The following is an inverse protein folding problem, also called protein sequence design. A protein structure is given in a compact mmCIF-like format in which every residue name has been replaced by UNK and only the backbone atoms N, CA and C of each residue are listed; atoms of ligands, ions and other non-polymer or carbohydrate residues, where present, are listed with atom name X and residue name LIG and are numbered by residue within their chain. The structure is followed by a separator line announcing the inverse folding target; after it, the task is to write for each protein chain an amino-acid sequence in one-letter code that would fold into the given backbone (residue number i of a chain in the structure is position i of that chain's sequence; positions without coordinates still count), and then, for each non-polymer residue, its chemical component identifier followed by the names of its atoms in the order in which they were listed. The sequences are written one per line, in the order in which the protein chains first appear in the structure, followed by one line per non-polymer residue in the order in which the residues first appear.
data_IF_151779137265
#
_entry.id   IF_151779137265
#
_cell.length_a   1.000
_cell.length_b   1.000
_cell.length_c   1.000
_cell.angle_alpha   90.00
_cell.angle_beta   90.00
_cell.angle_gamma   90.00
#
_symmetry.space_group_name_H-M   'P 1'
#
loop_
_entity.id
_entity.type
_entity.pdbx_description
1 polymer ?
#
# COMPACT_ATOMS: atom_id res chain seq x y z
N UNK A 1 -33.21 28.43 6.90
CA UNK A 1 -32.11 27.46 7.97
C UNK A 1 -30.77 27.40 7.53
N UNK A 2 -29.90 28.05 7.86
CA UNK A 2 -29.07 27.73 7.17
C UNK A 2 -28.11 26.09 7.89
N UNK A 3 -28.22 25.02 7.01
CA UNK A 3 -27.89 23.63 7.45
C UNK A 3 -26.87 23.99 6.80
N UNK A 4 -25.61 24.19 7.10
CA UNK A 4 -24.04 23.74 6.77
C UNK A 4 -23.77 22.53 7.50
N UNK A 5 -22.51 22.14 7.32
CA UNK A 5 -21.98 20.89 8.15
C UNK A 5 -21.58 21.46 9.50
N UNK A 6 -21.71 21.08 11.00
CA UNK A 6 -21.41 21.13 12.03
C UNK A 6 -20.29 20.96 12.67
N UNK A 7 -19.35 21.84 13.23
CA UNK A 7 -17.74 21.76 13.54
C UNK A 7 -17.34 20.09 13.16
N UNK A 8 -17.74 18.89 14.21
CA UNK A 8 -17.71 17.81 14.07
C UNK A 8 -17.81 17.26 12.45
N UNK A 9 -18.64 17.98 11.60
CA UNK A 9 -18.78 17.27 10.31
C UNK A 9 -17.63 17.70 9.51
N UNK A 10 -17.01 18.76 9.64
CA UNK A 10 -15.67 19.62 9.23
C UNK A 10 -14.66 18.84 9.45
N UNK A 11 -14.24 18.32 10.98
CA UNK A 11 -12.98 17.63 11.55
C UNK A 11 -13.14 16.58 10.62
N UNK A 12 -14.66 15.41 10.52
CA UNK A 12 -14.87 14.26 10.16
C UNK A 12 -14.20 14.25 8.95
N UNK A 13 -14.53 15.11 7.96
CA UNK A 13 -14.47 15.31 6.36
C UNK A 13 -12.67 15.32 6.29
N UNK A 14 -12.38 16.45 7.06
CA UNK A 14 -11.19 16.37 6.87
C UNK A 14 -10.05 15.36 6.99
N UNK A 15 -10.43 14.98 8.72
CA UNK A 15 -9.78 13.67 8.49
C UNK A 15 -10.01 12.33 8.13
N UNK A 16 -11.43 12.41 7.30
CA UNK A 16 -11.49 11.00 6.17
C UNK A 16 -10.38 11.62 5.18
N UNK A 17 -10.20 12.69 4.69
CA UNK A 17 -9.69 13.12 3.49
C UNK A 17 -7.96 13.19 3.61
N UNK A 18 -7.57 13.10 4.96
CA UNK A 18 -6.06 12.83 5.31
C UNK A 18 -6.05 11.60 5.17
N UNK A 19 -6.50 10.51 5.82
CA UNK A 19 -6.58 9.47 6.29
C UNK A 19 -6.57 8.64 4.73
N UNK A 20 -7.22 8.94 4.13
CA UNK A 20 -7.51 8.30 2.27
C UNK A 20 -6.05 8.92 1.53
N UNK A 21 -5.44 10.28 1.97
CA UNK A 21 -4.49 10.30 1.37
C UNK A 21 -3.32 9.39 1.79
N UNK A 22 -3.23 9.16 3.00
CA UNK A 22 -2.12 8.43 3.75
C UNK A 22 -2.14 6.89 3.35
N UNK A 23 -3.76 6.36 3.28
CA UNK A 23 -3.85 5.22 2.52
C UNK A 23 -3.22 4.63 1.11
N UNK A 24 -3.67 5.92 0.54
CA UNK A 24 -3.29 6.03 -0.90
C UNK A 24 -2.14 6.07 -1.21
N UNK A 25 -1.23 6.73 -0.74
CA UNK A 25 0.03 6.97 -0.34
C UNK A 25 1.05 5.86 -0.14
N UNK A 26 0.47 5.06 0.95
CA UNK A 26 1.40 3.46 1.38
C UNK A 26 1.02 2.87 0.51
N UNK A 27 -0.06 2.64 -0.07
CA UNK A 27 -0.32 1.77 -1.14
C UNK A 27 0.41 1.99 -2.07
N UNK A 28 0.90 3.25 -2.30
CA UNK A 28 1.76 3.39 -3.57
C UNK A 28 3.49 3.46 -3.22
N UNK A 29 4.23 3.68 -2.24
CA UNK A 29 5.48 3.26 -1.53
C UNK A 29 5.80 2.03 -1.26
N UNK A 30 6.97 1.45 -1.84
CA UNK A 30 7.52 0.02 -2.32
C UNK A 30 8.17 -0.15 -0.96
N UNK A 31 7.87 0.79 -0.03
CA UNK A 31 8.59 -0.05 1.43
C UNK A 31 7.76 -0.31 2.20
N UNK A 32 7.05 -1.28 1.63
CA UNK A 32 6.73 -2.52 2.87
C UNK A 32 7.83 -3.00 3.61
N UNK A 33 8.71 -3.93 2.66
CA UNK A 33 9.52 -4.58 3.39
C UNK A 33 10.69 -4.46 2.40
N UNK A 34 11.80 -4.45 3.59
CA UNK A 34 13.30 -3.82 3.02
C UNK A 34 14.30 -5.04 2.81
N UNK A 35 14.88 -5.21 2.56
CA UNK A 35 15.88 -6.20 2.48
C UNK A 35 17.20 -5.89 1.92
N UNK A 36 18.52 -6.67 1.81
CA UNK A 36 19.43 -6.29 1.23
C UNK A 36 20.08 -7.92 0.16
N UNK A 37 20.29 -7.24 -0.84
CA UNK A 37 21.01 -8.38 -2.16
C UNK A 37 21.92 -7.39 -2.50
N UNK A 38 23.23 -9.11 -2.52
CA UNK A 38 24.61 -8.82 -2.88
C UNK A 38 25.01 -9.23 -4.43
N UNK A 39 25.68 -7.73 -5.41
CA UNK A 39 25.98 -8.56 -6.50
C UNK A 39 27.04 -8.09 -6.99
N UNK A 40 27.92 -9.48 -7.41
CA UNK A 40 29.70 -8.83 -7.44
C UNK A 40 29.85 -8.17 -5.84
N UNK A 41 30.04 -8.41 -5.00
CA UNK A 41 30.18 -7.93 -3.58
C UNK A 41 29.32 -6.33 -3.56
N UNK A 42 28.72 -5.97 -4.14
CA UNK A 42 28.09 -4.38 -4.12
C UNK A 42 26.62 -4.82 -3.28
N UNK A 43 26.48 -4.23 -1.73
CA UNK A 43 25.74 -4.35 -1.66
C UNK A 43 24.50 -3.56 -1.32
N UNK A 44 22.96 -3.49 -2.27
CA UNK A 44 22.10 -2.09 -1.83
C UNK A 44 20.81 -2.88 -1.48
N UNK A 45 20.17 -1.95 -0.65
CA UNK A 45 19.06 -2.18 -0.10
C UNK A 45 18.14 -2.01 -1.24
N UNK A 46 16.85 -3.64 -1.23
CA UNK A 46 16.08 -3.24 -1.91
C UNK A 46 15.00 -3.22 -1.29
N UNK A 47 13.20 -3.12 -2.10
CA UNK A 47 12.22 -2.47 -0.99
C UNK A 47 10.87 -3.57 -2.20
N UNK A 48 10.26 -3.81 -1.23
CA UNK A 48 9.11 -4.77 -2.02
C UNK A 48 7.92 -3.96 -1.25
N UNK A 49 6.91 -3.50 -2.17
CA UNK A 49 5.52 -3.56 -2.12
C UNK A 49 5.00 -4.79 -2.51
N UNK A 50 3.67 -4.55 -2.69
CA UNK A 50 2.54 -5.45 -3.19
C UNK A 50 2.68 -5.68 -4.61
N UNK A 51 3.06 -4.53 -5.59
CA UNK A 51 2.84 -4.97 -6.55
C UNK A 51 3.97 -3.81 -7.64
N UNK A 52 4.73 -3.60 -6.30
CA UNK A 52 6.04 -3.04 -7.21
C UNK A 52 7.23 -2.89 -6.30
N UNK A 53 8.55 -3.21 -7.02
CA UNK A 53 9.63 -3.32 -6.31
C UNK A 53 10.65 -2.10 -6.16
N UNK A 54 11.94 -1.89 -5.81
CA UNK A 54 12.61 -0.65 -6.31
C UNK A 54 14.06 -2.01 -5.88
N UNK A 55 15.28 -1.42 -7.06
CA UNK A 55 16.21 -2.18 -6.60
C UNK A 55 16.44 -3.56 -6.66
N UNK A 56 15.93 -3.61 -7.94
CA UNK A 56 16.20 -5.59 -8.35
C UNK A 56 17.08 -6.34 -9.15
N UNK A 57 17.11 -7.28 -9.23
CA UNK A 57 18.53 -7.66 -10.23
C UNK A 57 17.89 -8.17 -11.37
N UNK A 58 18.81 -7.86 -12.67
CA UNK A 58 18.03 -7.95 -13.98
C UNK A 58 19.47 -8.44 -14.98
N UNK A 59 19.25 -9.49 -15.44
CA UNK A 59 20.39 -10.48 -16.11
C UNK A 59 20.74 -9.76 -17.21
N UNK A 60 21.50 -9.42 -17.43
CA UNK A 60 22.20 -8.89 -18.80
C UNK A 60 22.76 -9.57 -19.92
N UNK A 61 22.07 -9.89 -20.76
CA UNK A 61 22.66 -11.10 -21.81
C UNK A 61 23.87 -10.19 -22.50
N UNK A 62 24.31 -8.58 -22.61
CA UNK A 62 25.84 -8.31 -22.89
C UNK A 62 27.24 -9.10 -22.08
N UNK A 63 26.09 -8.48 -20.92
CA UNK A 63 27.38 -8.87 -19.96
C UNK A 63 27.76 -10.33 -19.59
N UNK A 64 26.61 -11.27 -19.60
CA UNK A 64 26.52 -12.43 -19.22
C UNK A 64 26.27 -12.54 -17.68
N UNK A 65 25.61 -11.74 -17.52
CA UNK A 65 25.79 -11.18 -15.68
C UNK A 65 24.92 -10.36 -14.95
N UNK A 66 24.20 -11.03 -13.56
CA UNK A 66 23.33 -10.20 -12.94
C UNK A 66 23.79 -8.17 -12.51
N UNK A 67 23.12 -7.85 -13.27
CA UNK A 67 23.41 -6.17 -12.81
C UNK A 67 22.07 -5.99 -12.11
N UNK A 68 22.43 -4.92 -10.64
CA UNK A 68 21.00 -4.41 -9.88
C UNK A 68 20.42 -2.99 -10.88
N UNK A 69 19.31 -3.28 -10.98
CA UNK A 69 18.49 -2.11 -11.39
C UNK A 69 18.34 -1.20 -10.24
N UNK A 70 18.82 -0.06 -10.45
CA UNK A 70 18.96 1.03 -9.03
C UNK A 70 17.43 1.86 -9.57
N UNK A 71 16.20 1.26 -9.96
CA UNK A 71 15.05 1.92 -10.11
C UNK A 71 13.42 1.28 -9.14
N UNK A 72 12.78 2.30 -9.39
CA UNK A 72 11.71 1.51 -8.66
C UNK A 72 10.79 0.67 -9.88
N UNK A 73 10.03 -0.20 -10.14
CA UNK A 73 9.65 -0.84 -11.48
C UNK A 73 8.02 -1.38 -10.71
N UNK A 74 7.18 -1.77 -11.64
CA UNK A 74 5.85 -2.07 -11.99
C UNK A 74 5.95 -3.60 -12.66
N UNK A 75 5.73 -4.69 -11.74
CA UNK A 75 5.61 -6.19 -12.97
C UNK A 75 4.47 -5.62 -14.16
N UNK A 76 5.20 -6.30 -15.26
CA UNK A 76 4.58 -5.82 -16.51
C UNK A 76 2.94 -6.59 -16.59
N UNK A 77 2.69 -7.24 -15.98
CA UNK A 77 1.43 -8.18 -15.82
C UNK A 77 1.21 -8.63 -14.05
N UNK A 78 -0.21 -8.51 -14.34
CA UNK A 78 -0.83 -8.87 -12.88
C UNK A 78 -0.06 -10.19 -12.23
N UNK A 79 -0.18 -11.33 -13.21
CA UNK A 79 0.14 -12.43 -13.06
C UNK A 79 2.16 -13.08 -12.67
N UNK A 80 2.45 -11.59 -13.04
CA UNK A 80 3.87 -11.54 -12.74
C UNK A 80 4.30 -11.73 -11.29
N UNK A 81 3.60 -10.60 -10.30
CA UNK A 81 3.61 -10.70 -9.16
C UNK A 81 3.78 -11.93 -8.46
N UNK A 82 5.05 -12.23 -7.55
CA UNK A 82 5.42 -13.73 -7.40
C UNK A 82 4.62 -14.29 -6.06
N UNK A 83 3.65 -13.30 -5.96
CA UNK A 83 2.67 -14.13 -5.04
C UNK A 83 1.39 -14.00 -4.45
N UNK A 84 0.65 -15.10 -5.07
CA UNK A 84 -0.70 -15.19 -5.26
C UNK A 84 -1.35 -14.04 -3.56
N UNK A 85 -0.91 -14.16 -2.40
CA UNK A 85 -0.46 -13.21 -1.48
C UNK A 85 -0.68 -12.03 -1.63
N UNK A 86 0.25 -11.58 -2.50
CA UNK A 86 0.35 -10.07 -2.79
C UNK A 86 -0.81 -9.72 -4.35
N UNK A 87 -1.07 -10.54 -4.66
CA UNK A 87 -2.21 -10.22 -5.19
C UNK A 87 -3.27 -10.02 -4.92
N UNK A 88 -3.87 -10.68 -3.87
CA UNK A 88 -4.74 -10.91 -3.17
C UNK A 88 -5.05 -9.33 -2.39
N UNK A 89 -3.52 -9.12 -1.88
CA UNK A 89 -3.21 -8.11 -0.88
C UNK A 89 -3.67 -6.55 -1.90
N UNK A 90 -2.70 -6.91 -3.44
CA UNK A 90 -2.88 -5.64 -4.17
C UNK A 90 -4.81 -5.28 -4.43
N UNK A 91 -5.39 -6.33 -4.52
CA UNK A 91 -6.46 -5.80 -5.37
C UNK A 91 -7.43 -5.79 -3.68
N UNK A 92 -7.33 -5.87 -2.57
CA UNK A 92 -7.94 -5.67 -1.41
C UNK A 92 -7.55 -4.41 -1.39
N UNK A 93 -6.57 -4.08 -0.96
CA UNK A 93 -6.05 -2.44 -0.49
C UNK A 93 -6.50 -1.89 -1.99
N UNK A 94 -6.48 -1.92 -3.21
CA UNK A 94 -7.29 -1.06 -4.13
C UNK A 94 -8.49 -0.94 -4.21
N UNK A 95 -9.33 -1.61 -3.86
CA UNK A 95 -10.64 -1.27 -3.98
C UNK A 95 -10.97 -0.99 -2.38
N UNK A 96 -10.18 -1.18 -1.49
CA UNK A 96 -10.13 -0.21 -0.26
C UNK A 96 -10.20 1.46 -0.54
N UNK A 97 -9.07 1.84 -1.27
CA UNK A 97 -8.50 2.66 -1.67
C UNK A 97 -9.31 3.97 -2.87
N UNK A 98 -9.74 2.60 -3.63
CA UNK A 98 -10.84 3.22 -4.91
C UNK A 98 -12.20 4.06 -3.99
N UNK A 99 -12.67 2.68 -2.86
CA UNK A 99 -13.68 3.41 -2.46
C UNK A 99 -13.80 4.54 -1.67
N UNK A 100 -12.35 4.78 -0.79
CA UNK A 100 -12.19 6.04 0.24
C UNK A 100 -11.84 7.23 -0.65
N UNK A 101 -11.51 6.74 -1.95
CA UNK A 101 -11.38 7.86 -2.69
C UNK A 101 -12.70 8.69 -3.14
N UNK A 102 -14.05 7.88 -3.74
CA UNK A 102 -14.91 8.30 -3.94
C UNK A 102 -15.74 9.15 -3.17
N UNK A 103 -15.46 8.59 -1.89
CA UNK A 103 -16.10 9.22 0.00
C UNK A 103 -15.69 9.96 -0.13
N UNK A 104 -14.24 10.80 -0.37
CA UNK A 104 -13.60 12.11 -0.13
C UNK A 104 -13.91 12.85 -0.72
N UNK A 105 -14.24 12.15 -2.42
CA UNK A 105 -14.83 12.93 -3.56
C UNK A 105 -16.14 13.72 -3.37
N UNK A 106 -16.83 13.06 -2.36
CA UNK A 106 -18.36 13.67 -2.06
C UNK A 106 -18.22 14.29 -0.51
N UNK A 107 -16.91 14.20 0.24
CA UNK A 107 -17.07 14.76 1.27
C UNK A 107 -16.42 15.99 1.24
N UNK A 108 -15.15 16.53 0.18
CA UNK A 108 -14.62 17.42 -0.04
C UNK A 108 -15.48 18.32 -0.76
N UNK A 109 -16.63 18.10 -1.46
CA UNK A 109 -17.69 19.19 -1.88
C UNK A 109 -18.70 19.59 -0.71
N UNK A 110 -18.74 18.55 0.72
CA UNK A 110 -20.04 18.90 1.12
C UNK A 110 -19.20 20.20 2.55
N UNK A 111 -18.07 20.43 2.40
CA UNK A 111 -17.24 21.84 3.21
C UNK A 111 -17.67 22.69 2.79
N UNK A 112 -18.04 22.80 1.80
CA UNK A 112 -18.56 24.30 0.81
C UNK A 112 -20.02 24.56 0.13
N UNK A 113 -20.19 23.25 -0.29
CA UNK A 113 -21.66 23.10 -0.44
C UNK A 113 -22.58 22.83 0.55
N UNK A 114 -24.04 23.18 1.15
CA UNK A 114 -24.51 23.31 1.69
C UNK A 114 -25.77 21.52 0.94
N UNK A 115 -26.19 21.20 2.01
CA UNK A 115 -27.59 20.33 1.49
C UNK A 115 -26.99 18.97 1.36
N UNK A 116 -25.37 18.72 0.74
CA UNK A 116 -24.76 17.64 0.11
C UNK A 116 -25.27 16.34 1.05
N UNK A 117 -24.42 16.34 2.37
CA UNK A 117 -24.35 15.74 3.39
C UNK A 117 -25.56 15.70 4.04
N UNK A 118 -26.51 14.65 4.17
CA UNK A 118 -27.50 14.48 5.15
C UNK A 118 -27.19 13.55 6.33
N UNK A 119 -27.97 13.83 7.18
CA UNK A 119 -27.79 12.52 8.19
C UNK A 119 -28.35 11.32 8.00
N UNK A 120 -28.62 10.82 6.52
CA UNK A 120 -28.70 9.54 6.06
C UNK A 120 -27.62 9.20 5.28
N UNK A 121 -26.83 10.48 4.20
CA UNK A 121 -25.97 9.86 3.90
C UNK A 121 -24.71 9.94 4.60
N UNK A 122 -24.60 10.81 5.41
CA UNK A 122 -23.49 10.69 6.28
C UNK A 122 -23.46 9.29 7.13
N UNK A 123 -24.06 8.77 7.40
CA UNK A 123 -24.60 7.10 7.90
C UNK A 123 -23.81 6.38 6.76
N UNK A 124 -24.47 6.56 5.53
CA UNK A 124 -24.02 5.18 4.28
C UNK A 124 -22.70 5.78 3.93
N UNK A 125 -22.00 6.82 4.11
CA UNK A 125 -20.63 6.83 3.98
C UNK A 125 -19.66 6.95 5.06
N UNK A 126 -20.49 6.86 6.20
CA UNK A 126 -19.71 5.93 7.66
C UNK A 126 -19.51 4.54 7.42
N UNK A 127 -20.37 4.36 6.64
CA UNK A 127 -20.14 2.32 6.45
C UNK A 127 -19.81 2.33 5.87
N UNK A 128 -19.50 3.13 4.51
CA UNK A 128 -18.57 3.24 3.24
C UNK A 128 -17.03 2.81 3.87
N UNK A 129 -16.96 4.22 4.64
CA UNK A 129 -15.44 4.14 5.21
C UNK A 129 -15.36 2.98 6.41
N UNK A 130 -15.86 2.24 6.66
CA UNK A 130 -15.49 1.51 7.80
C UNK A 130 -15.32 0.10 6.66
N UNK A 131 -16.02 -0.20 5.31
CA UNK A 131 -15.80 -1.24 4.41
C UNK A 131 -14.44 -0.75 3.79
N UNK A 132 -14.13 0.53 3.61
CA UNK A 132 -12.89 0.44 2.95
C UNK A 132 -11.64 0.26 3.60
N UNK A 133 -12.07 0.75 5.13
CA UNK A 133 -10.90 0.22 6.19
C UNK A 133 -10.82 -1.44 6.20
N UNK A 134 -11.81 -1.80 6.46
CA UNK A 134 -11.54 -3.67 6.52
C UNK A 134 -10.83 -4.40 5.62
N UNK A 135 -10.83 -3.80 3.87
CA UNK A 135 -10.51 -4.28 2.83
C UNK A 135 -9.39 -3.69 2.95
N UNK A 136 -8.57 -2.74 3.19
CA UNK A 136 -7.35 -2.05 3.42
C UNK A 136 -6.49 -2.89 4.60
N UNK A 137 -7.35 -3.14 5.45
CA UNK A 137 -6.82 -4.25 7.09
C UNK A 137 -6.34 -5.49 6.75
N UNK A 138 -7.56 -6.11 5.59
CA UNK A 138 -7.66 -7.31 5.38
C UNK A 138 -6.15 -7.81 3.99
N UNK A 139 -5.40 -6.17 3.33
CA UNK A 139 -4.68 -6.80 2.33
C UNK A 139 -2.99 -6.47 3.30
N UNK A 140 -3.03 -5.66 4.28
CA UNK A 140 -2.01 -5.95 5.31
C UNK A 140 -1.67 -7.23 5.97
N UNK A 141 -2.95 -7.32 6.46
CA UNK A 141 -2.85 -8.74 7.19
C UNK A 141 -2.07 -9.72 6.20
N UNK A 142 -2.80 -10.01 5.21
CA UNK A 142 -2.16 -10.81 3.95
C UNK A 142 -0.53 -11.23 2.99
N UNK A 143 -0.50 -9.21 3.21
CA UNK A 143 0.84 -9.05 3.07
C UNK A 143 2.39 -10.26 3.37
N UNK A 144 2.10 -10.43 4.86
CA UNK A 144 3.25 -10.83 5.37
C UNK A 144 3.19 -12.51 4.75
N UNK A 145 1.76 -12.63 4.16
CA UNK A 145 2.03 -14.55 4.22
C UNK A 145 2.44 -14.87 2.80
N UNK A 146 3.51 -13.84 1.86
CA UNK A 146 3.56 -13.68 1.09
C UNK A 146 4.97 -13.90 1.01
N UNK A 147 5.84 -13.50 2.24
CA UNK A 147 6.81 -13.34 2.69
C UNK A 147 8.31 -14.80 2.37
N UNK A 148 7.35 -15.77 1.83
CA UNK A 148 8.16 -17.61 1.66
C UNK A 148 9.19 -17.36 0.80
N UNK A 149 8.84 -16.51 -0.34
CA UNK A 149 9.06 -16.16 -1.80
C UNK A 149 10.65 -16.38 -2.11
N UNK A 150 11.33 -16.81 -3.36
CA UNK A 150 12.87 -17.16 -3.50
C UNK A 150 13.13 -15.29 -3.33
N UNK A 151 12.56 -14.84 -3.85
CA UNK A 151 13.10 -12.97 -3.95
C UNK A 151 13.07 -12.63 -2.33
N UNK A 152 12.11 -12.69 -1.53
CA UNK A 152 12.36 -12.05 -0.54
C UNK A 152 13.07 -13.21 0.92
N UNK A 153 13.45 -14.36 0.46
CA UNK A 153 14.98 -15.42 1.04
C UNK A 153 15.85 -14.73 0.52
N UNK A 154 16.05 -14.17 -0.59
CA UNK A 154 17.41 -13.62 -1.50
C UNK A 154 17.79 -12.44 -0.38
N UNK A 155 16.84 -11.24 -0.02
CA UNK A 155 16.96 -10.31 -0.08
C UNK A 155 17.17 -10.49 1.55
N UNK A 156 16.05 -10.92 2.23
CA UNK A 156 15.98 -10.92 4.05
C UNK A 156 16.99 -12.05 4.35
N UNK A 157 17.15 -13.19 3.92
CA UNK A 157 17.89 -13.97 4.40
C UNK A 157 17.07 -15.88 4.41
N UNK A 158 17.20 -16.88 4.48
CA UNK A 158 16.81 -17.99 4.22
C UNK A 158 15.70 -18.33 5.21
N UNK A 159 16.14 -17.71 6.36
CA UNK A 159 15.04 -17.59 7.18
C UNK A 159 13.37 -16.93 7.37
N UNK A 160 14.05 -16.05 6.35
CA UNK A 160 12.29 -15.63 6.13
C UNK A 160 11.34 -16.12 6.16
N UNK A 161 10.28 -15.92 6.56
CA UNK A 161 9.09 -17.18 6.59
C UNK A 161 7.82 -16.01 6.84
N UNK A 162 6.81 -16.92 6.67
CA UNK A 162 5.31 -15.75 6.91
C UNK A 162 5.41 -15.05 8.09
N UNK A 163 5.30 -14.00 8.63
CA UNK A 163 5.32 -13.16 9.63
C UNK A 163 6.49 -13.21 10.16
N UNK A 164 7.39 -13.83 9.76
CA UNK A 164 8.81 -13.36 10.32
C UNK A 164 9.95 -13.42 9.32
N UNK A 165 10.05 -11.65 9.09
CA UNK A 165 11.14 -11.28 8.76
C UNK A 165 12.29 -11.78 9.36
N UNK A 166 13.49 -11.95 8.23
CA UNK A 166 14.62 -12.29 9.10
C UNK A 166 15.49 -10.78 9.67
N UNK A 167 16.82 -10.56 9.06
CA UNK A 167 17.31 -9.60 10.34
C UNK A 167 16.56 -8.27 9.71
N UNK A 168 15.58 -7.63 9.28
CA UNK A 168 15.26 -6.78 8.09
C UNK A 168 14.05 -5.86 9.04
N UNK A 169 13.46 -4.77 8.71
CA UNK A 169 12.74 -4.09 9.56
C UNK A 169 10.43 -3.95 8.48
N UNK A 170 9.94 -4.42 9.17
CA UNK A 170 9.05 -4.27 8.69
C UNK A 170 8.46 -2.78 9.11
N UNK A 171 7.68 -1.58 7.54
CA UNK A 171 6.73 -0.84 8.18
C UNK A 171 7.44 0.57 8.93
N UNK A 172 8.57 1.08 7.92
CA UNK A 172 8.77 2.54 8.63
C UNK A 172 8.07 3.62 8.47
N UNK A 173 6.64 3.57 7.84
CA UNK A 173 5.68 5.02 8.32
C UNK A 173 5.11 5.60 8.97
N UNK A 174 5.45 5.01 10.45
CA UNK A 174 4.93 5.61 11.77
C UNK A 174 6.09 5.96 12.61
N UNK A 175 7.32 5.85 12.23
CA UNK A 175 8.39 6.40 12.90
C UNK A 175 9.55 7.24 12.13
N UNK A 176 9.00 8.89 12.00
CA UNK A 176 9.43 9.88 12.07
C UNK A 176 9.21 10.83 13.25
#
# INVERSE_FOLDING_TARGET
MSTGLTPIGYGWAILSTVSTVCVVTGFYIPAWLIGTISVEGRRVYTYFGSFRRCNYPVYDNELNAYRIEEKCGRYVTFGDIPSIHWQICTISIALGCALALLLTFILVPSCCMKDIVTRTSALVIGLMQVVAAVGVSVGCVIYPLGWNIREVKEACGPGADQFLLGLVFFFKLFST
#
